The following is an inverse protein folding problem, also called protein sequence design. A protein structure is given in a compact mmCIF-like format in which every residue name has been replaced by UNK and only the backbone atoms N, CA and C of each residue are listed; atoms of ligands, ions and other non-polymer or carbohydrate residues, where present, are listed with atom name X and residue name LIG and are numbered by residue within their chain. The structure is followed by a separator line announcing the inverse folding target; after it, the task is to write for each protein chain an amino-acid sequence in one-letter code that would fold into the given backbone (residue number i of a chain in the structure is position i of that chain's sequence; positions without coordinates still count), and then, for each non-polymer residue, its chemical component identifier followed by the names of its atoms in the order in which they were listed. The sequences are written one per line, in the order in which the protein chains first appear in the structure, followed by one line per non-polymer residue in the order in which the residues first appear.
data_IF_811523744949
#
_entry.id   IF_811523744949
#
_cell.length_a   1.000
_cell.length_b   1.000
_cell.length_c   1.000
_cell.angle_alpha   90.00
_cell.angle_beta   90.00
_cell.angle_gamma   90.00
#
_symmetry.space_group_name_H-M   'P 1'
#
loop_
_entity.id
_entity.type
_entity.pdbx_description
1 polymer ?
#
# COMPACT_ATOMS: atom_id res chain seq x y z
N UNK A 1 5.86 -7.58 -7.37
CA UNK A 1 5.63 -9.23 -6.79
C UNK A 1 5.68 -9.07 -5.50
N UNK A 2 4.25 -10.17 -5.28
CA UNK A 2 4.25 -10.33 -3.81
C UNK A 2 5.49 -11.23 -2.87
N UNK A 3 5.40 -11.65 -1.17
CA UNK A 3 6.20 -12.42 -0.67
C UNK A 3 6.04 -13.60 -0.41
N UNK A 4 6.23 -14.59 -0.79
CA UNK A 4 5.99 -16.02 -0.36
C UNK A 4 6.20 -15.98 1.15
N UNK A 5 5.01 -16.40 1.65
CA UNK A 5 5.01 -16.68 2.98
C UNK A 5 5.90 -17.58 3.53
N UNK A 6 6.09 -18.83 2.62
CA UNK A 6 6.76 -19.78 3.28
C UNK A 6 8.31 -19.61 3.39
N UNK A 7 8.67 -18.36 2.58
CA UNK A 7 10.17 -17.73 2.58
C UNK A 7 10.43 -17.22 3.78
N UNK A 8 9.20 -16.31 4.24
CA UNK A 8 9.13 -15.14 5.58
C UNK A 8 9.62 -16.83 7.03
N UNK A 9 8.46 -17.57 6.63
CA UNK A 9 8.95 -18.27 7.77
C UNK A 9 9.95 -18.92 7.82
N UNK A 10 10.46 -19.26 6.61
CA UNK A 10 11.86 -20.08 6.82
C UNK A 10 12.99 -18.95 7.11
N UNK A 11 12.92 -18.01 6.86
CA UNK A 11 14.22 -16.92 7.18
C UNK A 11 13.65 -16.31 9.20
N UNK A 12 12.42 -16.55 9.32
CA UNK A 12 12.24 -16.77 10.64
C UNK A 12 12.94 -17.66 11.63
N UNK A 13 12.93 -19.05 11.13
CA UNK A 13 12.95 -20.46 11.76
C UNK A 13 14.64 -20.51 12.22
N UNK A 14 15.30 -19.95 10.87
CA UNK A 14 16.83 -19.61 10.45
C UNK A 14 17.32 -18.92 11.73
N UNK A 15 16.20 -17.53 12.02
CA UNK A 15 16.91 -16.53 12.78
C UNK A 15 16.99 -16.97 14.48
N UNK A 16 15.80 -18.20 14.70
CA UNK A 16 14.92 -18.52 16.16
C UNK A 16 15.94 -19.69 16.53
N UNK A 17 16.97 -20.29 15.25
CA UNK A 17 17.65 -21.67 15.04
C UNK A 17 16.66 -22.88 15.22
N UNK A 18 15.30 -22.64 14.86
CA UNK A 18 14.54 -24.19 14.64
C UNK A 18 14.08 -24.38 13.01
N UNK A 19 15.30 -24.75 12.38
CA UNK A 19 15.05 -24.49 10.97
C UNK A 19 14.67 -26.05 10.58
N UNK A 20 14.52 -27.09 11.46
CA UNK A 20 13.75 -28.28 11.66
C UNK A 20 12.09 -28.25 11.65
N UNK A 21 11.44 -27.04 12.43
CA UNK A 21 10.14 -26.80 12.52
C UNK A 21 9.64 -27.41 13.52
N UNK A 22 10.64 -27.99 14.59
CA UNK A 22 10.89 -28.72 15.67
C UNK A 22 9.65 -28.12 17.14
N UNK A 23 10.26 -27.18 17.29
CA UNK A 23 9.65 -26.32 18.46
C UNK A 23 8.64 -25.51 18.30
N UNK A 24 8.59 -24.85 17.03
CA UNK A 24 7.90 -23.39 16.55
C UNK A 24 6.87 -23.85 15.51
N UNK A 25 5.71 -23.49 15.30
CA UNK A 25 4.59 -24.23 14.48
C UNK A 25 5.25 -22.99 13.31
N UNK A 26 4.05 -22.97 12.72
CA UNK A 26 4.20 -22.21 11.24
C UNK A 26 2.82 -21.25 11.43
N UNK A 27 1.82 -21.66 12.31
CA UNK A 27 0.87 -20.58 12.90
C UNK A 27 1.18 -19.39 13.71
N UNK A 28 2.45 -20.13 14.91
CA UNK A 28 3.37 -18.83 15.78
C UNK A 28 4.20 -17.81 14.72
N UNK A 29 5.07 -18.44 13.57
CA UNK A 29 5.81 -17.64 12.96
C UNK A 29 4.46 -16.23 11.98
N UNK A 30 3.63 -16.95 11.64
CA UNK A 30 2.90 -16.42 10.60
C UNK A 30 2.18 -15.33 11.29
N UNK A 31 1.61 -15.13 12.18
CA UNK A 31 0.72 -14.34 13.32
C UNK A 31 2.18 -13.25 13.52
N UNK A 32 2.68 -12.96 14.04
CA UNK A 32 3.61 -12.07 13.58
C UNK A 32 4.10 -11.23 12.41
N UNK A 33 4.23 -12.29 11.38
CA UNK A 33 4.17 -11.54 9.96
C UNK A 33 3.20 -10.85 9.69
N UNK A 34 2.17 -11.19 10.02
CA UNK A 34 0.71 -10.18 9.83
C UNK A 34 1.04 -9.26 10.73
N UNK A 35 0.94 -9.13 11.41
CA UNK A 35 1.30 -7.96 13.05
C UNK A 35 2.46 -7.06 12.40
N UNK A 36 3.29 -7.56 11.80
CA UNK A 36 4.43 -6.69 10.99
C UNK A 36 3.91 -5.65 9.61
N UNK A 37 3.59 -6.54 8.89
CA UNK A 37 3.06 -6.56 7.68
C UNK A 37 2.08 -4.80 7.51
N UNK A 38 1.00 -5.49 8.74
CA UNK A 38 -0.41 -4.59 9.01
C UNK A 38 0.25 -3.24 9.40
N UNK A 39 1.08 -3.57 10.75
CA UNK A 39 1.59 -2.38 11.45
C UNK A 39 2.50 -1.15 10.34
N UNK A 40 3.70 -1.68 9.92
CA UNK A 40 4.33 -1.03 8.74
C UNK A 40 3.44 -0.52 7.87
N UNK A 41 2.66 -1.07 6.97
CA UNK A 41 1.72 -0.52 5.99
C UNK A 41 0.75 0.75 6.27
N UNK A 42 0.40 0.29 7.90
CA UNK A 42 -0.73 1.17 8.18
C UNK A 42 -0.23 2.46 8.52
N UNK A 43 0.52 2.45 9.55
CA UNK A 43 2.03 3.64 9.36
C UNK A 43 2.52 4.12 8.17
N UNK A 44 3.32 3.32 7.15
CA UNK A 44 3.45 4.05 5.95
C UNK A 44 2.35 4.86 5.00
N UNK A 45 1.20 4.14 5.25
CA UNK A 45 -0.03 5.12 4.81
C UNK A 45 -0.28 6.41 5.48
N UNK A 46 -0.14 6.89 6.76
CA UNK A 46 -0.19 7.96 7.52
C UNK A 46 0.84 8.24 7.27
N UNK A 47 1.77 8.28 7.00
CA UNK A 47 2.89 9.20 6.37
C UNK A 47 3.04 9.38 4.92
N UNK A 48 2.22 8.94 4.18
CA UNK A 48 1.75 9.53 2.81
C UNK A 48 3.34 8.89 1.87
N UNK A 49 3.56 7.77 2.51
CA UNK A 49 5.09 7.21 1.56
C UNK A 49 3.81 6.25 0.38
N UNK A 50 4.77 6.48 -0.73
CA UNK A 50 4.30 6.02 -2.22
C UNK A 50 4.54 4.93 -2.11
N UNK A 51 5.23 3.71 -1.33
CA UNK A 51 5.48 2.13 -0.81
C UNK A 51 4.29 1.57 -1.19
N UNK A 52 3.35 2.38 -0.39
CA UNK A 52 2.01 1.97 0.25
C UNK A 52 1.06 2.44 -0.69
N UNK A 53 1.25 2.65 -2.02
CA UNK A 53 0.17 2.85 -2.55
C UNK A 53 -0.07 2.04 -3.58
N UNK A 54 -1.24 1.67 -4.13
CA UNK A 54 -1.54 0.58 -5.09
C UNK A 54 -3.03 1.07 -5.61
N UNK A 55 -3.24 0.65 -7.10
CA UNK A 55 -3.99 1.27 -8.15
C UNK A 55 -4.96 0.32 -8.38
N UNK A 56 -6.27 0.84 -8.41
CA UNK A 56 -7.48 0.35 -8.97
C UNK A 56 -8.01 0.94 -10.31
N UNK A 57 -8.35 0.39 -11.42
CA UNK A 57 -9.22 0.81 -12.85
C UNK A 57 -10.60 0.68 -12.88
N UNK A 58 -11.14 1.18 -12.71
CA UNK A 58 -12.68 1.37 -12.36
C UNK A 58 -13.28 1.93 -13.42
N UNK A 59 -14.43 1.10 -14.12
CA UNK A 59 -15.41 1.91 -15.06
C UNK A 59 -16.65 2.06 -14.71
N UNK A 60 -17.38 3.19 -14.44
CA UNK A 60 -18.57 3.33 -13.75
C UNK A 60 -19.24 3.62 -14.96
N UNK A 61 -20.33 2.89 -15.80
CA UNK A 61 -21.20 2.57 -16.92
C UNK A 61 -22.57 3.30 -16.77
N UNK A 62 -22.76 3.74 -15.64
CA UNK A 62 -24.20 4.75 -15.81
C UNK A 62 -23.84 5.97 -14.60
N UNK A 63 -24.33 7.20 -14.78
CA UNK A 63 -24.34 8.15 -14.15
C UNK A 63 -24.44 7.71 -12.45
N UNK A 64 -24.09 8.64 -11.45
CA UNK A 64 -24.43 7.65 -10.06
C UNK A 64 -23.78 5.87 -9.84
N UNK A 65 -23.21 5.27 -10.82
CA UNK A 65 -23.09 3.85 -10.50
C UNK A 65 -21.59 3.92 -9.60
N UNK A 66 -21.76 2.72 -8.96
CA UNK A 66 -20.71 2.42 -8.04
C UNK A 66 -20.28 1.39 -8.13
N UNK A 67 -18.43 1.29 -7.55
CA UNK A 67 -17.41 0.02 -7.69
C UNK A 67 -17.38 -0.14 -6.47
N UNK A 68 -17.03 -1.26 -6.15
CA UNK A 68 -15.97 -1.97 -4.76
C UNK A 68 -14.65 -1.75 -4.91
N UNK A 69 -13.77 -0.82 -3.68
CA UNK A 69 -12.94 -1.37 -3.71
C UNK A 69 -12.14 -1.80 -2.93
N UNK A 70 -10.77 -2.87 -3.12
CA UNK A 70 -10.32 -4.04 -2.45
C UNK A 70 -10.54 -3.92 -0.70
N UNK A 71 -10.38 -5.48 -0.13
CA UNK A 71 -10.39 -5.27 1.05
C UNK A 71 -8.81 -4.90 1.52
N UNK A 72 -8.42 -4.70 0.95
CA UNK A 72 -6.83 -4.29 1.11
C UNK A 72 -6.78 -2.22 0.91
N UNK A 73 -7.82 -2.14 0.78
CA UNK A 73 -8.20 -0.27 0.48
C UNK A 73 -8.16 -0.10 2.06
N UNK A 74 -7.38 1.28 2.62
CA UNK A 74 -6.89 2.12 3.07
C UNK A 74 -7.87 3.35 3.34
N UNK A 75 -7.24 4.28 2.57
CA UNK A 75 -7.39 5.44 1.83
C UNK A 75 -7.67 5.79 0.46
N UNK A 76 -8.01 6.66 0.04
CA UNK A 76 -7.58 7.46 -1.31
C UNK A 76 -6.75 8.17 -1.05
N UNK A 77 -5.31 7.79 -2.00
CA UNK A 77 -4.37 8.70 -2.26
C UNK A 77 -4.69 9.90 -3.17
N UNK A 78 -5.12 8.99 -4.86
CA UNK A 78 -5.89 9.98 -5.76
C UNK A 78 -6.86 9.61 -6.48
N UNK A 79 -7.20 10.42 -6.42
CA UNK A 79 -8.18 9.70 -8.17
C UNK A 79 -8.29 10.54 -9.44
N UNK A 80 -8.27 9.67 -10.59
CA UNK A 80 -8.07 10.30 -11.77
C UNK A 80 -9.46 10.02 -12.58
N UNK A 81 -9.87 10.45 -13.35
CA UNK A 81 -10.87 10.50 -14.03
C UNK A 81 -11.35 10.84 -15.32
N UNK A 82 -11.85 10.40 -16.38
CA UNK A 82 -12.07 10.57 -18.04
C UNK A 82 -13.56 9.91 -18.21
N UNK A 83 -13.94 11.08 -18.99
CA UNK A 83 -15.28 10.82 -19.26
C UNK A 83 -15.25 9.98 -20.40
N UNK A 84 -14.32 9.69 -21.33
CA UNK A 84 -13.87 9.72 -22.56
C UNK A 84 -14.49 7.47 -22.48
N UNK A 85 -14.74 6.65 -22.98
CA UNK A 85 -14.59 5.18 -23.17
C UNK A 85 -13.18 5.38 -23.85
N UNK A 86 -12.83 5.12 -24.56
CA UNK A 86 -11.30 4.84 -24.96
C UNK A 86 -10.54 6.02 -24.41
N UNK A 87 -10.28 6.02 -23.19
CA UNK A 87 -9.25 6.92 -22.38
C UNK A 87 -7.99 6.63 -22.80
N UNK A 88 -7.19 7.44 -22.96
CA UNK A 88 -5.43 7.30 -23.07
C UNK A 88 -5.23 8.43 -21.85
N UNK A 89 -3.73 7.75 -21.20
CA UNK A 89 -3.50 8.48 -20.10
C UNK A 89 -3.44 10.28 -19.76
N UNK A 90 -3.59 11.15 -21.50
CA UNK A 90 -3.15 12.21 -21.43
C UNK A 90 -4.64 12.68 -21.40
N UNK A 91 -5.93 11.87 -21.25
CA UNK A 91 -7.39 11.92 -20.95
C UNK A 91 -7.67 12.01 -19.29
N UNK A 92 -6.82 11.67 -18.72
CA UNK A 92 -7.64 11.62 -17.45
C UNK A 92 -6.83 13.16 -16.54
N UNK A 93 -7.96 13.68 -15.04
CA UNK A 93 -8.03 14.45 -14.61
C UNK A 93 -8.12 14.12 -13.28
N UNK A 94 -7.47 14.88 -12.57
CA UNK A 94 -7.59 14.84 -10.69
C UNK A 94 -8.87 15.58 -10.89
N UNK A 95 -10.04 14.52 -9.95
CA UNK A 95 -11.32 14.83 -9.87
C UNK A 95 -11.15 14.75 -8.01
N UNK A 96 -12.17 15.64 -7.28
CA UNK A 96 -12.02 15.75 -5.93
C UNK A 96 -12.95 15.06 -4.99
N UNK A 97 -12.86 14.41 -4.16
CA UNK A 97 -14.20 14.35 -3.71
C UNK A 97 -14.85 14.86 -2.73
N UNK A 98 -16.45 14.62 -3.22
CA UNK A 98 -17.14 15.68 -2.75
C UNK A 98 -18.49 14.34 -1.41
N UNK A 99 -18.95 15.83 -0.64
CA UNK A 99 -20.74 15.10 0.08
C UNK A 99 -21.65 14.58 -0.52
N UNK A 100 -21.98 15.53 -2.15
CA UNK A 100 -23.03 15.30 -2.76
C UNK A 100 -23.55 13.54 -2.98
N UNK A 101 -24.87 13.30 -2.77
CA UNK A 101 -25.16 12.40 -2.80
C UNK A 101 -24.98 11.76 -4.47
N UNK A 102 -25.17 12.47 -5.25
CA UNK A 102 -24.62 12.30 -6.75
C UNK A 102 -23.74 13.17 -7.35
N UNK A 103 -22.98 12.44 -7.60
CA UNK A 103 -21.46 13.06 -7.94
C UNK A 103 -21.66 13.26 -9.36
N UNK A 104 -21.32 14.38 -9.62
CA UNK A 104 -21.42 14.83 -11.64
C UNK A 104 -19.28 14.57 -11.45
N UNK A 105 -19.48 14.45 -13.46
CA UNK A 105 -18.14 14.58 -13.33
C UNK A 105 -17.13 15.56 -12.92
N UNK A 106 -16.11 14.96 -13.06
CA UNK A 106 -14.76 15.95 -11.39
C UNK A 106 -15.06 15.69 -10.04
N UNK A 107 -16.03 15.02 -9.79
CA UNK A 107 -15.95 14.80 -8.78
C UNK A 107 -16.12 12.79 -8.25
N UNK A 108 -16.01 12.60 -6.89
CA UNK A 108 -16.76 11.46 -6.72
C UNK A 108 -16.84 11.33 -5.35
N UNK A 109 -17.64 9.95 -4.59
CA UNK A 109 -17.58 10.24 -3.00
C UNK A 109 -17.22 8.34 -3.08
N UNK A 110 -17.22 8.42 -2.05
CA UNK A 110 -16.22 6.96 -1.02
C UNK A 110 -17.18 6.64 0.27
N UNK A 111 -17.82 5.51 0.44
CA UNK A 111 -18.72 5.71 1.79
C UNK A 111 -18.24 4.03 2.42
N UNK A 112 -17.22 3.82 3.16
CA UNK A 112 -16.60 2.72 3.47
C UNK A 112 -15.87 2.21 2.20
N UNK A 113 -16.02 1.55 1.63
CA UNK A 113 -15.44 0.65 0.29
C UNK A 113 -15.69 1.25 -0.93
N UNK A 114 -17.16 1.23 -0.88
CA UNK A 114 -17.95 1.98 -1.86
C UNK A 114 -17.41 2.80 -2.81
N UNK A 115 -17.08 3.41 -3.98
CA UNK A 115 -16.41 4.08 -4.87
C UNK A 115 -17.88 4.77 -5.45
N UNK A 116 -18.01 5.55 -5.56
CA UNK A 116 -19.32 6.35 -6.35
C UNK A 116 -18.88 7.67 -7.28
N UNK A 117 -19.23 7.34 -8.45
CA UNK A 117 -18.93 8.63 -9.37
C UNK A 117 -19.93 8.44 -10.47
N UNK A 118 -20.04 9.59 -11.29
CA UNK A 118 -20.36 9.99 -12.68
C UNK A 118 -20.20 8.99 -13.59
N UNK A 119 -20.81 8.46 -15.20
CA UNK A 119 -20.65 7.90 -15.77
C UNK A 119 -18.77 8.21 -16.57
N UNK A 120 -17.62 7.16 -16.41
CA UNK A 120 -16.35 7.43 -16.69
C UNK A 120 -15.98 5.96 -16.88
N UNK A 121 -14.24 6.55 -16.69
CA UNK A 121 -13.26 5.44 -16.25
C UNK A 121 -12.71 6.12 -15.43
N UNK A 122 -11.82 5.38 -14.37
CA UNK A 122 -11.23 6.30 -13.26
C UNK A 122 -9.99 4.83 -12.77
N UNK A 123 -9.23 5.76 -12.38
CA UNK A 123 -7.99 4.84 -11.82
C UNK A 123 -7.78 5.74 -10.22
N UNK A 124 -8.05 4.85 -9.33
CA UNK A 124 -8.26 5.33 -7.98
C UNK A 124 -6.77 4.67 -7.49
N UNK A 125 -5.70 5.54 -7.04
CA UNK A 125 -4.45 5.62 -6.34
C UNK A 125 -5.06 5.73 -4.91
N UNK A 126 -4.58 4.30 -4.04
CA UNK A 126 -4.93 4.22 -2.53
C UNK A 126 -4.23 3.46 -1.61
N UNK A 127 -3.97 4.15 -0.42
CA UNK A 127 -3.20 3.49 0.48
C UNK A 127 -3.62 2.25 0.64
N UNK A 128 -3.13 1.12 0.77
CA UNK A 128 -3.11 -0.46 1.22
C UNK A 128 -3.03 -0.97 2.47
N UNK A 129 -3.51 -1.69 2.95
CA UNK A 129 -3.26 -2.34 4.25
C UNK A 129 -2.84 -4.10 3.74
N UNK A 130 -1.76 -4.95 3.77
CA UNK A 130 -1.55 -6.16 3.06
C UNK A 130 -3.16 -6.97 4.10
N UNK A 131 -3.34 -7.85 2.88
CA UNK A 131 -4.45 -9.21 3.52
C UNK A 131 -3.86 -9.89 4.20
N UNK A 132 -4.66 -10.37 5.24
CA UNK A 132 -3.72 -11.19 6.43
C UNK A 132 -3.68 -12.85 5.84
N UNK A 133 -2.51 -13.53 5.86
CA UNK A 133 -2.20 -14.80 5.47
C UNK A 133 -2.21 -15.55 6.45
N UNK A 134 -2.56 -16.99 5.80
CA UNK A 134 -3.17 -17.83 7.04
C UNK A 134 -2.23 -19.40 6.67
N UNK A 135 -1.79 -19.55 5.75
CA UNK A 135 -1.23 -20.42 5.34
C UNK A 135 0.08 -20.28 4.82
N UNK A 136 0.89 -21.16 4.61
CA UNK A 136 2.26 -21.48 4.14
C UNK A 136 2.22 -21.11 2.63
N UNK A 137 0.97 -21.70 1.50
CA UNK A 137 1.03 -21.76 0.03
C UNK A 137 0.71 -20.26 -0.24
N UNK A 138 0.28 -19.62 0.53
CA UNK A 138 -0.10 -17.66 0.19
C UNK A 138 1.22 -16.69 0.05
N UNK A 139 0.89 -15.81 -0.98
CA UNK A 139 1.58 -14.96 -0.55
C UNK A 139 1.18 -13.65 -0.30
N UNK A 140 2.52 -13.03 0.75
CA UNK A 140 1.86 -11.61 1.58
C UNK A 140 2.12 -10.28 0.54
N UNK A 141 0.88 -9.75 0.20
CA UNK A 141 1.00 -8.55 -0.66
C UNK A 141 2.11 -7.87 -0.41
N UNK A 142 3.19 -7.99 -0.18
CA UNK A 142 4.28 -6.97 -0.31
C UNK A 142 5.55 -6.89 -1.10
N UNK A 143 6.03 -5.98 -1.62
CA UNK A 143 6.72 -5.91 -2.57
C UNK A 143 7.79 -6.39 -2.05
N UNK A 144 8.88 -6.66 -3.02
CA UNK A 144 10.23 -7.50 -2.64
C UNK A 144 11.02 -6.16 -1.80
N UNK A 145 11.42 -5.39 -2.30
CA UNK A 145 12.09 -3.92 -1.54
C UNK A 145 11.63 -3.90 0.04
N UNK A 146 10.53 -4.41 0.42
CA UNK A 146 10.18 -4.64 2.13
C UNK A 146 10.67 -5.88 2.67
N UNK A 147 10.86 -6.56 2.20
CA UNK A 147 10.89 -7.96 2.69
C UNK A 147 11.82 -8.20 4.15
N UNK A 148 12.92 -7.27 4.06
CA UNK A 148 13.89 -7.29 5.23
C UNK A 148 12.75 -6.26 6.84
N UNK A 149 12.02 -5.53 6.11
CA UNK A 149 11.57 -4.91 7.37
C UNK A 149 10.83 -5.39 8.03
N UNK A 150 10.08 -6.27 6.81
CA UNK A 150 8.80 -6.97 7.54
C UNK A 150 9.38 -8.74 8.53
N UNK A 151 10.13 -8.54 7.72
CA UNK A 151 11.32 -9.98 8.41
C UNK A 151 11.63 -9.42 10.16
N UNK A 152 12.41 -8.10 10.25
CA UNK A 152 12.99 -7.52 11.31
C UNK A 152 11.83 -7.55 12.11
N UNK A 153 10.40 -6.58 11.47
CA UNK A 153 9.87 -6.53 12.83
C UNK A 153 8.97 -7.81 13.20
N UNK A 154 8.84 -8.67 12.43
CA UNK A 154 8.32 -10.13 12.46
C UNK A 154 9.30 -10.63 13.76
N UNK A 155 10.33 -10.43 13.43
CA UNK A 155 11.39 -11.02 14.85
C UNK A 155 10.91 -10.94 15.97
N UNK A 156 10.91 -8.96 15.75
CA UNK A 156 10.78 -8.66 17.05
C UNK A 156 9.54 -8.74 17.90
N UNK A 157 8.40 -8.63 17.18
CA UNK A 157 6.65 -8.97 17.50
C UNK A 157 6.92 -10.38 18.45
N UNK A 158 8.07 -11.64 17.46
CA UNK A 158 7.79 -12.86 17.61
C UNK A 158 8.45 -13.17 19.20
N UNK A 159 9.50 -11.92 19.31
CA UNK A 159 10.32 -11.96 20.94
C UNK A 159 9.71 -11.18 21.62
N UNK A 160 8.52 -10.36 21.25
CA UNK A 160 7.53 -9.43 21.89
C UNK A 160 8.19 -7.88 22.26
N UNK A 161 9.30 -7.84 21.98
CA UNK A 161 10.74 -6.73 21.84
C UNK A 161 10.07 -5.49 21.06
N UNK A 162 8.44 -5.03 21.42
CA UNK A 162 7.72 -3.91 20.75
C UNK A 162 8.65 -2.81 20.61
N UNK A 163 9.92 -2.24 21.38
CA UNK A 163 10.62 -1.42 21.30
C UNK A 163 11.53 -1.43 19.87
N UNK A 164 12.29 -2.93 19.55
CA UNK A 164 13.06 -3.33 18.62
C UNK A 164 11.41 -2.75 17.47
N UNK A 165 10.43 -3.45 17.29
CA UNK A 165 10.19 -3.66 16.67
C UNK A 165 9.32 -1.84 15.75
N UNK A 166 9.25 -1.40 16.72
CA UNK A 166 8.98 0.09 16.75
C UNK A 166 10.61 1.15 16.04
N UNK A 167 11.20 0.66 16.66
CA UNK A 167 12.64 1.17 15.91
C UNK A 167 13.22 0.97 14.47
N UNK A 168 12.62 -0.26 14.20
CA UNK A 168 12.67 -0.18 12.82
C UNK A 168 11.67 -0.04 12.33
N UNK A 169 10.51 -0.04 12.34
CA UNK A 169 9.66 1.04 11.66
C UNK A 169 10.33 2.47 11.16
N UNK A 170 10.68 2.99 12.41
CA UNK A 170 11.08 4.40 11.66
C UNK A 170 12.29 4.61 11.11
N UNK A 171 13.04 3.44 11.44
CA UNK A 171 14.24 3.47 10.44
C UNK A 171 13.55 3.38 8.63
N UNK A 172 12.67 2.45 8.87
CA UNK A 172 12.06 1.95 7.50
C UNK A 172 11.61 3.41 6.75
N UNK A 173 10.55 4.00 7.81
CA UNK A 173 9.80 5.33 7.47
C UNK A 173 11.29 6.72 7.34
N UNK A 174 12.30 6.61 7.56
CA UNK A 174 13.21 7.43 7.24
C UNK A 174 13.68 7.59 5.90
N UNK A 175 13.85 5.69 5.72
CA UNK A 175 15.03 5.69 4.06
C UNK A 175 13.56 5.93 3.71
N UNK A 176 12.50 5.46 3.27
CA UNK A 176 11.50 5.69 2.45
C UNK A 176 10.93 7.25 2.34
N UNK A 177 11.14 8.25 3.28
CA UNK A 177 11.05 9.85 3.05
C UNK A 177 12.09 10.21 2.31
N UNK A 178 13.20 9.80 2.46
CA UNK A 178 13.88 9.85 1.98
C UNK A 178 14.26 9.64 0.74
N UNK A 179 14.16 8.97 0.14
CA UNK A 179 13.47 8.34 -1.27
C UNK A 179 12.86 9.18 -1.81
N UNK A 180 11.65 9.52 -1.90
CA UNK A 180 10.63 10.22 -2.15
C UNK A 180 11.16 11.60 -2.53
N UNK A 181 11.80 12.64 -1.65
CA UNK A 181 12.51 13.33 -1.80
C UNK A 181 13.43 13.17 -3.24
N UNK A 182 14.15 12.22 -2.89
CA UNK A 182 15.24 12.37 -4.23
C UNK A 182 14.60 12.11 -5.40
N UNK A 183 13.23 11.32 -5.65
CA UNK A 183 12.92 11.32 -6.75
C UNK A 183 11.95 12.39 -7.17
N UNK A 184 11.57 13.71 -6.89
CA UNK A 184 10.84 14.67 -6.58
C UNK A 184 11.66 15.82 -7.83
N UNK A 185 12.80 15.54 -6.77
CA UNK A 185 13.81 16.75 -7.20
C UNK A 185 14.68 16.05 -8.70
N UNK A 186 14.33 14.67 -8.48
CA UNK A 186 14.84 13.82 -10.47
C UNK A 186 13.62 14.10 -10.97
N UNK A 187 12.85 14.54 -10.46
CA UNK A 187 11.65 14.89 -11.71
C UNK A 187 11.26 15.79 -12.55
N UNK A 188 11.46 16.74 -11.87
CA UNK A 188 11.10 18.19 -11.56
C UNK A 188 12.74 19.10 -12.28
N UNK A 189 12.73 18.66 -13.68
CA UNK A 189 14.08 19.48 -14.20
C UNK A 189 13.82 20.94 -14.22
N UNK A 190 12.79 22.00 -13.90
CA UNK A 190 12.26 23.05 -14.42
C UNK A 190 12.83 23.83 -13.03
N UNK A 191 12.85 23.20 -12.49
CA UNK A 191 13.45 24.26 -11.29
C UNK A 191 14.92 24.37 -10.81
N UNK A 192 15.84 23.73 -11.76
CA UNK A 192 17.82 23.77 -11.80
C UNK A 192 17.93 24.41 -12.60
N UNK A 193 16.97 25.66 -13.21
CA UNK A 193 16.85 26.85 -14.56
C UNK A 193 17.09 28.26 -13.75
N UNK A 194 16.63 28.19 -12.46
CA UNK A 194 16.79 29.63 -12.03
C UNK A 194 17.65 29.97 -11.29
N UNK A 195 18.67 29.59 -10.70
CA UNK A 195 20.15 30.07 -10.26
C UNK A 195 21.18 30.62 -10.86
N UNK A 196 21.32 30.95 -12.23
CA UNK A 196 22.89 32.24 -12.71
C UNK A 196 22.00 32.71 -13.47
N UNK A 197 22.20 34.18 -12.56
CA UNK A 197 21.69 35.38 -13.13
C UNK A 197 22.63 35.99 -12.35
#
# INVERSE_FOLDING_TARGET
MAIPVVELVMSLRYALGDMQGLNISDYELIEPINQAASKLYGRLSERFVHEAVAEKEVTIATDNGTDELPETFNRVHQVLGSPKENATDVDYQVIIPTSGRKPVFGAYRIIGRTFKAAKGKYIIEYYYVPGKVTQLGQDLEVPESMRTWVEQMALAYYKKDYATAEGIMQQCENVLAGRDVAHFENTNPAQTLGARG
#
